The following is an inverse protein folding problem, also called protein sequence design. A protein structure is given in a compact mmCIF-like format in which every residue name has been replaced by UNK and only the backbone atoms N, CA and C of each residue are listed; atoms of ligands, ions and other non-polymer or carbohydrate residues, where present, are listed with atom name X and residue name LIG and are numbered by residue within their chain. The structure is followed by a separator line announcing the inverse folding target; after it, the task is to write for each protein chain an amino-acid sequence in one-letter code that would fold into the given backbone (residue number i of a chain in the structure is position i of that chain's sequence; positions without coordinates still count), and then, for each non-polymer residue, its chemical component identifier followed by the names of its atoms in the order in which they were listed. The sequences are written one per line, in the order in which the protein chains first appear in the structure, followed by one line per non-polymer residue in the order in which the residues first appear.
data_IF_173262155589
#
_entry.id   IF_173262155589
#
_cell.length_a   1.000
_cell.length_b   1.000
_cell.length_c   1.000
_cell.angle_alpha   90.00
_cell.angle_beta   90.00
_cell.angle_gamma   90.00
#
_symmetry.space_group_name_H-M   'P 1'
#
loop_
_entity.id
_entity.type
_entity.pdbx_description
1 polymer ?
#
# COMPACT_ATOMS: atom_id res chain seq x y z
N UNK A 1 -43.17 78.26 -32.05
CA UNK A 1 -43.25 78.24 -34.05
C UNK A 1 -43.40 77.09 -34.43
N UNK A 2 -44.32 76.91 -35.15
CA UNK A 2 -44.19 75.73 -36.16
C UNK A 2 -43.20 75.20 -36.70
N UNK A 3 -43.11 74.24 -37.31
CA UNK A 3 -44.51 73.08 -37.95
C UNK A 3 -44.33 71.93 -36.98
N UNK A 4 -44.42 70.46 -37.64
CA UNK A 4 -44.87 69.93 -38.46
C UNK A 4 -45.81 68.86 -38.79
N UNK A 5 -45.54 67.79 -39.73
CA UNK A 5 -46.71 66.60 -39.98
C UNK A 5 -46.54 65.37 -39.87
N UNK A 6 -48.07 65.07 -39.31
CA UNK A 6 -48.41 63.19 -39.41
C UNK A 6 -47.64 62.02 -39.84
N UNK A 7 -47.73 61.36 -39.17
CA UNK A 7 -49.11 60.34 -38.19
C UNK A 7 -49.53 59.45 -39.14
N UNK A 8 -49.19 57.84 -38.81
CA UNK A 8 -49.80 57.44 -39.12
C UNK A 8 -50.62 56.32 -40.42
N UNK A 9 -50.14 55.09 -40.20
CA UNK A 9 -50.73 53.62 -40.61
C UNK A 9 -51.86 53.74 -42.07
N UNK A 10 -51.58 52.22 -42.32
CA UNK A 10 -52.42 51.36 -43.26
C UNK A 10 -52.14 50.95 -45.00
N UNK A 11 -51.38 50.04 -45.15
CA UNK A 11 -52.09 48.78 -45.54
C UNK A 11 -52.82 48.88 -46.40
N UNK A 12 -52.91 49.16 -47.73
CA UNK A 12 -53.79 48.37 -49.16
C UNK A 12 -53.12 48.20 -50.21
N UNK A 13 -52.58 47.17 -51.07
CA UNK A 13 -53.22 45.77 -51.02
C UNK A 13 -52.63 45.22 -52.20
N UNK A 14 -53.32 44.11 -52.97
CA UNK A 14 -54.50 43.05 -52.16
C UNK A 14 -54.48 42.29 -53.01
N UNK A 15 -54.69 40.83 -52.41
CA UNK A 15 -56.04 39.41 -52.61
C UNK A 15 -55.10 38.71 -53.96
N UNK A 16 -54.66 37.51 -54.18
CA UNK A 16 -55.27 36.26 -54.93
C UNK A 16 -54.85 35.02 -54.09
N UNK A 17 -56.15 34.24 -53.48
CA UNK A 17 -56.16 32.49 -53.65
C UNK A 17 -54.92 31.64 -52.64
N UNK A 18 -55.53 30.27 -52.26
CA UNK A 18 -55.15 29.35 -51.41
C UNK A 18 -54.25 28.32 -52.01
N UNK A 19 -53.24 28.56 -50.83
CA UNK A 19 -52.98 26.73 -50.18
C UNK A 19 -52.06 26.80 -49.06
N UNK A 20 -52.78 25.80 -48.49
CA UNK A 20 -52.07 25.38 -47.02
C UNK A 20 -50.58 24.82 -47.17
N UNK A 21 -49.61 24.67 -46.43
CA UNK A 21 -48.48 23.49 -46.77
C UNK A 21 -47.31 24.13 -45.49
N UNK A 22 -46.81 23.78 -44.53
CA UNK A 22 -45.95 23.24 -43.72
C UNK A 22 -44.36 23.05 -45.20
N UNK A 23 -43.03 23.57 -44.54
CA UNK A 23 -42.36 24.46 -43.48
C UNK A 23 -41.26 24.90 -43.98
N UNK A 24 -40.64 25.94 -43.09
CA UNK A 24 -39.33 26.13 -43.30
C UNK A 24 -38.84 25.07 -42.12
N UNK A 25 -36.80 25.26 -41.82
CA UNK A 25 -36.11 26.21 -42.68
C UNK A 25 -34.44 25.11 -43.17
N UNK A 26 -33.56 25.77 -43.85
CA UNK A 26 -32.14 24.88 -44.02
C UNK A 26 -31.71 24.63 -42.93
N UNK A 27 -30.41 23.44 -42.96
CA UNK A 27 -29.03 23.65 -41.77
C UNK A 27 -27.85 23.65 -43.01
N UNK A 28 -26.96 23.76 -41.80
CA UNK A 28 -25.54 24.45 -42.00
C UNK A 28 -24.42 22.95 -43.04
N UNK A 29 -23.90 23.84 -43.33
CA UNK A 29 -23.12 22.41 -44.22
C UNK A 29 -21.66 22.06 -43.26
N UNK A 30 -21.65 21.11 -42.92
CA UNK A 30 -20.75 20.04 -42.57
C UNK A 30 -19.44 19.35 -43.48
N UNK A 31 -18.04 19.73 -43.35
CA UNK A 31 -17.12 19.04 -43.98
C UNK A 31 -17.66 17.41 -44.19
N UNK A 32 -16.95 16.47 -45.15
CA UNK A 32 -17.12 15.11 -45.08
C UNK A 32 -15.26 14.90 -44.28
N UNK A 33 -15.42 13.84 -43.42
CA UNK A 33 -14.35 13.73 -42.55
C UNK A 33 -14.27 11.54 -43.39
N UNK A 34 -13.09 11.94 -44.24
CA UNK A 34 -13.83 10.55 -45.16
C UNK A 34 -12.92 9.06 -44.11
N UNK A 35 -13.78 9.10 -43.07
CA UNK A 35 -13.55 7.89 -42.34
C UNK A 35 -12.62 6.45 -42.96
N UNK A 36 -12.24 5.65 -43.36
CA UNK A 36 -11.51 4.97 -43.32
C UNK A 36 -12.10 3.31 -42.14
N UNK A 37 -13.30 2.93 -42.59
CA UNK A 37 -13.57 2.19 -41.69
C UNK A 37 -12.36 0.86 -42.08
N UNK A 38 -12.56 -0.65 -41.44
CA UNK A 38 -11.65 -2.00 -41.72
C UNK A 38 -13.00 -2.33 -42.52
N UNK A 39 -11.93 -3.10 -43.52
CA UNK A 39 -12.97 -4.16 -43.76
C UNK A 39 -13.66 -5.22 -43.71
N UNK A 40 -15.03 -5.31 -44.11
CA UNK A 40 -15.92 -6.73 -43.24
C UNK A 40 -14.98 -7.47 -42.86
N UNK A 41 -14.09 -8.46 -44.06
CA UNK A 41 -13.71 -9.07 -43.49
C UNK A 41 -13.09 -9.52 -42.42
N UNK A 42 -13.11 -8.63 -41.34
CA UNK A 42 -12.15 -8.68 -39.84
C UNK A 42 -13.11 -8.38 -38.90
N UNK A 43 -14.23 -8.50 -39.25
CA UNK A 43 -15.08 -8.38 -37.94
C UNK A 43 -15.41 -9.88 -37.59
N UNK A 44 -15.56 -10.32 -36.34
CA UNK A 44 -16.08 -11.88 -35.82
C UNK A 44 -17.31 -12.43 -36.43
N UNK A 45 -17.46 -13.20 -36.72
CA UNK A 45 -18.71 -13.45 -37.39
C UNK A 45 -19.94 -14.14 -36.16
N UNK A 46 -20.82 -13.34 -35.72
CA UNK A 46 -22.20 -13.54 -34.73
C UNK A 46 -22.89 -14.91 -36.11
N UNK A 47 -22.87 -15.66 -35.15
CA UNK A 47 -24.08 -16.83 -35.42
C UNK A 47 -25.51 -16.84 -35.55
N UNK A 48 -26.15 -16.67 -36.85
CA UNK A 48 -27.21 -16.48 -36.61
C UNK A 48 -28.32 -17.65 -35.91
N UNK A 49 -29.13 -16.91 -35.02
CA UNK A 49 -30.29 -17.60 -34.07
C UNK A 49 -31.53 -17.62 -35.02
N UNK A 50 -31.86 -19.28 -34.64
CA UNK A 50 -33.13 -19.53 -34.87
C UNK A 50 -33.63 -20.03 -33.73
N UNK A 51 -35.09 -18.95 -33.70
CA UNK A 51 -35.87 -19.23 -32.45
C UNK A 51 -36.88 -20.27 -32.88
N UNK A 52 -37.60 -21.32 -31.46
CA UNK A 52 -38.72 -21.43 -31.14
C UNK A 52 -38.62 -21.32 -29.68
N UNK A 53 -40.04 -20.86 -29.29
CA UNK A 53 -40.34 -20.40 -28.09
C UNK A 53 -41.38 -21.05 -27.15
N UNK A 54 -41.89 -20.68 -26.06
CA UNK A 54 -42.63 -21.80 -24.98
C UNK A 54 -42.06 -22.31 -23.78
N UNK A 55 -42.45 -22.06 -22.81
CA UNK A 55 -41.82 -22.92 -21.60
C UNK A 55 -41.32 -22.11 -20.32
N UNK A 56 -42.71 -21.97 -19.55
CA UNK A 56 -42.24 -21.21 -18.11
C UNK A 56 -42.19 -22.37 -17.08
N UNK A 57 -41.09 -22.15 -16.42
CA UNK A 57 -40.53 -23.36 -15.49
C UNK A 57 -38.84 -22.97 -14.50
N UNK A 58 -39.32 -22.21 -13.69
CA UNK A 58 -38.39 -22.38 -12.86
C UNK A 58 -37.42 -22.92 -12.56
N UNK A 59 -36.75 -23.78 -12.88
CA UNK A 59 -35.50 -24.37 -12.83
C UNK A 59 -34.28 -24.04 -11.79
N UNK A 60 -34.39 -25.24 -10.27
CA UNK A 60 -33.01 -24.35 -9.44
C UNK A 60 -31.76 -25.02 -10.15
N UNK A 61 -30.74 -24.26 -10.76
CA UNK A 61 -29.78 -24.90 -11.27
C UNK A 61 -29.09 -25.89 -9.95
N UNK A 62 -28.99 -26.91 -10.70
CA UNK A 62 -27.93 -27.85 -9.49
C UNK A 62 -26.17 -27.44 -9.79
N UNK A 63 -25.60 -26.77 -8.97
CA UNK A 63 -24.28 -26.54 -8.64
C UNK A 63 -23.32 -28.02 -8.64
N UNK A 64 -22.77 -28.24 -9.91
CA UNK A 64 -22.03 -29.57 -10.33
C UNK A 64 -21.33 -29.93 -8.96
N UNK A 65 -20.96 -30.99 -8.34
CA UNK A 65 -19.83 -31.35 -7.46
C UNK A 65 -18.48 -30.80 -7.60
N UNK A 66 -18.39 -31.24 -9.15
CA UNK A 66 -16.62 -30.92 -9.20
C UNK A 66 -16.31 -29.25 -9.14
N UNK A 67 -17.88 -28.37 -9.12
CA UNK A 67 -17.91 -27.13 -8.76
C UNK A 67 -17.57 -26.75 -7.67
N UNK A 68 -18.34 -27.56 -6.30
CA UNK A 68 -18.04 -27.12 -5.46
C UNK A 68 -17.13 -27.54 -5.12
N UNK A 69 -16.48 -28.60 -5.18
CA UNK A 69 -14.83 -29.41 -4.72
C UNK A 69 -13.80 -28.42 -5.28
N UNK A 70 -13.67 -27.65 -6.44
CA UNK A 70 -12.81 -26.91 -7.03
C UNK A 70 -12.89 -25.77 -5.98
N UNK A 71 -14.00 -25.27 -5.76
CA UNK A 71 -14.10 -23.80 -4.61
C UNK A 71 -13.66 -24.36 -3.56
N UNK A 72 -14.19 -25.46 -3.05
CA UNK A 72 -13.20 -25.80 -1.56
C UNK A 72 -11.40 -26.39 -1.94
N UNK A 73 -11.38 -26.78 -2.92
CA UNK A 73 -9.89 -26.80 -3.11
C UNK A 73 -8.79 -25.69 -2.99
N UNK A 74 -9.79 -24.64 -4.06
CA UNK A 74 -9.27 -23.69 -3.94
C UNK A 74 -9.09 -22.65 -2.62
N UNK A 75 -10.38 -22.65 -1.73
CA UNK A 75 -10.49 -22.04 -0.22
C UNK A 75 -9.41 -23.08 0.29
N UNK A 76 -8.85 -23.69 0.22
CA UNK A 76 -8.19 -24.77 0.94
C UNK A 76 -6.59 -24.77 0.55
N UNK A 77 -6.90 -24.08 -0.76
CA UNK A 77 -5.20 -23.45 -1.08
C UNK A 77 -4.87 -22.01 -0.47
N UNK A 78 -5.47 -21.22 -0.48
CA UNK A 78 -5.86 -20.52 0.13
C UNK A 78 -5.15 -19.89 1.46
N UNK A 79 -5.96 -20.86 2.49
CA UNK A 79 -6.06 -21.66 3.76
C UNK A 79 -4.69 -22.03 4.29
N UNK A 80 -4.45 -23.52 3.45
CA UNK A 80 -3.02 -23.68 3.43
C UNK A 80 -1.94 -23.39 2.84
N UNK A 81 -1.70 -22.28 2.18
CA UNK A 81 -1.14 -21.23 1.61
C UNK A 81 -0.40 -20.54 3.04
N UNK A 82 -1.70 -20.11 3.90
CA UNK A 82 -1.14 -19.01 4.71
C UNK A 82 -0.84 -19.70 5.50
N UNK A 83 -1.00 -21.15 6.24
CA UNK A 83 -0.56 -21.73 7.08
C UNK A 83 1.01 -22.25 7.01
N UNK A 84 1.35 -23.05 5.48
CA UNK A 84 2.15 -22.80 5.41
C UNK A 84 3.71 -21.81 5.52
N UNK A 85 3.31 -20.79 4.85
CA UNK A 85 4.04 -19.68 5.25
C UNK A 85 4.41 -19.22 6.17
N UNK A 86 3.21 -19.28 7.15
CA UNK A 86 3.27 -18.77 8.54
C UNK A 86 4.04 -19.76 9.68
N UNK A 87 4.63 -21.14 8.74
CA UNK A 87 5.12 -22.50 9.46
C UNK A 87 6.32 -23.45 9.43
N UNK A 88 7.13 -21.90 8.47
CA UNK A 88 8.60 -22.39 7.86
C UNK A 88 10.01 -22.94 8.30
N UNK A 89 9.93 -22.13 10.28
CA UNK A 89 11.31 -22.21 10.61
C UNK A 89 11.23 -23.78 10.92
N UNK A 90 10.76 -24.53 10.62
CA UNK A 90 10.55 -25.93 11.53
C UNK A 90 11.07 -27.03 10.33
N UNK A 91 11.35 -26.90 9.26
CA UNK A 91 11.67 -28.03 8.48
C UNK A 91 13.02 -28.50 7.89
N UNK A 92 14.18 -27.70 8.20
CA UNK A 92 15.26 -27.71 7.73
C UNK A 92 16.36 -27.75 9.49
N UNK A 93 15.66 -28.53 10.17
CA UNK A 93 16.74 -28.96 11.24
C UNK A 93 17.39 -29.71 11.04
N UNK A 94 18.59 -29.73 10.77
CA UNK A 94 19.40 -30.85 10.71
C UNK A 94 20.15 -31.86 11.33
N UNK A 95 20.29 -33.69 11.13
CA UNK A 95 20.34 -34.58 11.80
C UNK A 95 21.38 -33.69 12.83
N UNK A 96 21.35 -34.45 14.16
CA UNK A 96 22.09 -34.71 15.10
C UNK A 96 21.50 -35.71 16.09
N UNK A 97 21.59 -36.72 16.51
CA UNK A 97 21.20 -38.19 17.16
C UNK A 97 21.51 -38.34 18.34
N UNK A 98 20.50 -38.48 18.96
CA UNK A 98 19.96 -38.50 21.16
C UNK A 98 20.87 -39.43 21.55
N UNK A 99 21.60 -39.39 22.66
CA UNK A 99 22.27 -40.28 23.64
C UNK A 99 21.81 -39.74 25.21
N UNK A 100 21.21 -41.15 25.51
CA UNK A 100 20.57 -41.08 27.02
C UNK A 100 20.79 -40.83 27.98
N UNK A 101 20.09 -39.59 28.71
CA UNK A 101 19.54 -39.86 30.33
C UNK A 101 20.06 -40.11 31.09
N UNK A 102 20.74 -39.68 32.36
CA UNK A 102 20.18 -40.52 33.72
C UNK A 102 20.08 -39.22 34.95
N UNK A 103 19.62 -39.42 35.94
CA UNK A 103 19.12 -38.52 37.52
C UNK A 103 19.60 -39.60 38.00
N UNK A 104 20.09 -39.44 39.14
CA UNK A 104 20.05 -37.98 39.89
C UNK A 104 21.23 -37.52 41.16
N UNK A 105 21.46 -36.80 41.94
CA UNK A 105 21.80 -36.28 43.44
C UNK A 105 23.10 -35.69 43.17
N UNK A 106 22.36 -34.07 43.95
CA UNK A 106 23.31 -33.14 44.80
C UNK A 106 25.09 -33.24 44.69
N UNK A 107 25.71 -32.00 45.26
CA UNK A 107 25.68 -30.91 45.25
C UNK A 107 26.96 -30.05 45.46
N UNK A 108 27.26 -29.02 45.49
CA UNK A 108 26.68 -27.43 45.96
C UNK A 108 27.66 -26.14 45.05
N UNK A 109 26.68 -25.21 45.12
CA UNK A 109 27.10 -23.86 45.70
C UNK A 109 26.74 -22.55 45.25
N UNK A 110 26.38 -21.57 46.25
CA UNK A 110 26.00 -20.35 46.11
C UNK A 110 26.38 -19.50 45.50
N UNK A 111 25.08 -18.54 44.62
CA UNK A 111 25.33 -17.17 45.12
C UNK A 111 24.53 -16.18 44.63
N UNK A 112 24.05 -15.32 45.17
CA UNK A 112 22.88 -14.07 45.37
C UNK A 112 23.18 -12.96 46.20
N UNK A 113 22.84 -11.83 45.93
CA UNK A 113 21.82 -11.38 45.04
C UNK A 113 21.93 -10.03 44.70
N UNK A 114 21.00 -9.32 43.72
CA UNK A 114 20.65 -7.74 43.66
C UNK A 114 21.36 -6.52 44.04
N UNK A 115 21.86 -6.06 43.03
CA UNK A 115 22.37 -4.72 43.29
C UNK A 115 21.16 -3.45 44.20
N UNK A 116 21.37 -3.27 44.81
CA UNK A 116 20.60 -1.72 45.34
C UNK A 116 21.19 -0.88 45.81
N UNK A 117 20.87 0.43 45.26
CA UNK A 117 21.11 1.51 45.06
C UNK A 117 21.41 2.37 46.81
N UNK A 118 22.43 2.95 47.21
CA UNK A 118 22.62 4.12 48.48
C UNK A 118 23.57 5.04 48.12
N UNK A 119 23.04 5.98 48.07
CA UNK A 119 24.17 7.64 48.04
C UNK A 119 24.32 7.69 49.43
N UNK A 120 25.52 8.16 49.83
CA UNK A 120 26.06 8.90 50.64
C UNK A 120 27.72 9.72 50.66
N UNK A 121 27.62 11.07 50.54
CA UNK A 121 28.69 11.84 50.54
C UNK A 121 29.45 11.89 51.47
N UNK A 122 30.81 12.04 51.51
CA UNK A 122 31.68 12.17 52.36
C UNK A 122 32.56 12.99 52.00
N UNK A 123 33.23 14.33 51.69
CA UNK A 123 34.55 15.13 51.86
C UNK A 123 35.91 14.37 52.68
N UNK A 124 36.90 14.46 51.71
CA UNK A 124 38.37 14.31 52.33
C UNK A 124 38.91 14.72 50.84
N UNK A 125 39.83 16.37 51.30
CA UNK A 125 40.81 16.39 50.61
C UNK A 125 42.16 16.70 50.72
N UNK A 126 42.84 15.79 50.24
CA UNK A 126 44.21 15.97 49.72
C UNK A 126 44.68 16.73 48.45
N UNK A 127 45.15 17.44 48.72
CA UNK A 127 45.70 18.77 47.52
C UNK A 127 47.39 18.12 47.00
N UNK A 128 47.80 17.47 45.90
CA UNK A 128 49.12 17.56 45.55
C UNK A 128 49.45 18.21 43.83
N UNK A 129 48.93 19.58 43.74
CA UNK A 129 49.10 20.18 43.22
C UNK A 129 50.50 20.40 42.73
N UNK A 130 50.97 20.09 41.35
CA UNK A 130 52.13 20.00 40.40
C UNK A 130 51.72 20.51 39.08
N UNK A 131 51.96 21.93 39.00
CA UNK A 131 51.08 22.66 38.06
C UNK A 131 52.21 23.14 37.03
N UNK A 132 52.26 21.80 35.99
CA UNK A 132 52.62 22.56 34.51
C UNK A 132 51.86 23.40 33.56
N UNK A 133 51.39 24.46 34.18
CA UNK A 133 50.65 24.83 32.61
C UNK A 133 51.84 25.46 31.33
N UNK A 134 51.31 24.38 30.27
CA UNK A 134 50.94 24.79 28.86
C UNK A 134 50.02 25.44 28.17
N UNK A 135 49.71 26.35 28.60
CA UNK A 135 48.05 27.54 27.88
C UNK A 135 48.58 27.43 26.35
N UNK A 136 48.28 26.78 25.45
CA UNK A 136 47.66 26.51 23.84
C UNK A 136 46.79 27.20 23.68
N UNK A 137 46.35 28.08 23.97
CA UNK A 137 44.76 28.44 23.73
C UNK A 137 44.21 28.61 22.38
N UNK A 138 44.07 26.92 21.60
CA UNK A 138 43.26 26.83 20.82
C UNK A 138 41.45 27.59 20.60
N UNK A 139 41.10 28.48 20.31
CA UNK A 139 39.46 28.29 20.07
C UNK A 139 38.71 27.61 18.57
N UNK A 140 38.49 26.56 19.36
CA UNK A 140 37.21 25.97 18.06
C UNK A 140 36.27 25.79 19.30
N UNK A 141 35.25 26.29 18.70
CA UNK A 141 33.72 26.27 18.90
C UNK A 141 32.58 25.00 18.40
N UNK A 142 33.73 23.71 18.77
CA UNK A 142 32.56 22.74 18.23
C UNK A 142 31.69 22.35 19.64
N UNK A 143 30.59 23.14 19.29
CA UNK A 143 29.13 22.53 20.15
C UNK A 143 28.83 20.78 19.51
N UNK A 144 29.50 19.79 20.01
CA UNK A 144 29.44 19.07 19.01
C UNK A 144 27.70 18.02 20.04
N UNK A 145 27.19 18.58 19.65
CA UNK A 145 25.39 18.43 20.14
C UNK A 145 25.23 16.98 19.42
N UNK A 146 26.40 15.86 19.34
CA UNK A 146 25.51 14.61 18.81
C UNK A 146 24.18 14.35 19.28
N UNK A 147 23.28 14.61 18.58
CA UNK A 147 21.89 13.99 18.55
C UNK A 147 21.86 12.61 17.62
N UNK A 148 22.45 12.04 18.53
CA UNK A 148 22.16 10.58 17.49
C UNK A 148 20.58 10.51 17.33
N UNK A 149 20.32 11.24 16.38
CA UNK A 149 18.83 10.65 15.94
C UNK A 149 19.02 8.58 15.87
N UNK A 150 18.56 8.22 16.54
CA UNK A 150 18.46 6.54 16.37
C UNK A 150 17.13 6.97 15.82
N UNK A 151 16.78 7.02 14.32
CA UNK A 151 15.88 6.68 13.29
C UNK A 151 15.66 4.85 13.80
N UNK A 152 14.93 5.20 14.85
CA UNK A 152 13.97 3.32 14.69
C UNK A 152 13.50 3.49 13.30
N UNK A 153 13.63 3.14 12.23
CA UNK A 153 13.70 2.47 11.25
C UNK A 153 13.33 1.23 11.57
N UNK A 154 11.59 0.64 11.39
CA UNK A 154 11.85 -0.73 12.15
C UNK A 154 12.41 -1.59 11.21
N UNK A 155 12.82 -2.23 11.60
CA UNK A 155 13.26 -3.71 10.91
C UNK A 155 12.80 -4.35 9.89
N UNK A 156 12.18 -4.05 8.80
CA UNK A 156 12.17 -5.04 7.65
C UNK A 156 13.42 -6.13 7.60
N UNK A 157 12.87 -7.41 7.68
CA UNK A 157 14.00 -8.51 7.35
C UNK A 157 14.95 -8.03 6.87
N UNK A 158 15.95 -7.83 6.94
CA UNK A 158 17.22 -8.06 6.83
C UNK A 158 17.55 -8.88 5.42
N UNK A 159 17.65 -7.99 3.79
CA UNK A 159 17.20 -8.75 2.71
C UNK A 159 18.10 -9.16 2.04
N UNK A 160 17.16 -10.02 1.12
CA UNK A 160 18.14 -10.99 0.01
C UNK A 160 18.34 -10.33 -1.28
N UNK A 161 17.48 -9.73 -1.80
CA UNK A 161 17.43 -8.97 -3.21
C UNK A 161 18.78 -7.52 -2.67
N UNK A 162 19.41 -7.21 -4.01
CA UNK A 162 20.56 -6.49 -3.95
C UNK A 162 20.72 -5.19 -3.95
N UNK A 163 20.67 -4.72 -2.52
CA UNK A 163 21.19 -3.06 -2.36
C UNK A 163 22.67 -3.39 -2.51
N UNK A 164 23.36 -2.47 -3.21
CA UNK A 164 24.10 -2.03 -3.74
C UNK A 164 25.65 -0.88 -3.24
N UNK A 165 24.67 -0.01 -2.28
CA UNK A 165 25.70 1.20 -1.61
C UNK A 165 24.98 1.47 -0.30
N UNK A 166 24.15 0.33 0.29
CA UNK A 166 23.29 0.24 1.31
C UNK A 166 22.13 1.48 1.93
N UNK A 167 21.75 1.87 0.81
CA UNK A 167 20.92 3.21 0.83
C UNK A 167 19.76 2.71 2.22
N UNK A 168 18.84 1.97 1.45
CA UNK A 168 17.71 1.21 1.56
C UNK A 168 16.55 0.98 0.70
N UNK A 169 17.20 1.14 -0.48
CA UNK A 169 16.52 0.11 -1.60
C UNK A 169 17.18 -0.62 -2.53
N UNK A 170 16.15 -1.76 -2.97
CA UNK A 170 16.82 -2.91 -3.80
C UNK A 170 17.43 -2.44 -4.94
N UNK A 171 17.79 -2.74 -6.07
CA UNK A 171 18.08 -2.91 -7.45
C UNK A 171 16.85 -2.42 -8.35
N UNK A 172 16.03 -3.66 -7.61
CA UNK A 172 14.38 -3.29 -8.49
C UNK A 172 13.81 -2.24 -8.21
N UNK A 173 13.65 -1.77 -6.69
CA UNK A 173 12.93 -0.41 -6.71
C UNK A 173 13.95 0.73 -7.05
N UNK A 174 15.20 1.08 -7.63
CA UNK A 174 16.06 1.76 -7.55
C UNK A 174 15.80 2.14 -9.20
N UNK A 175 15.12 0.68 -10.17
CA UNK A 175 14.97 0.96 -11.55
C UNK A 175 13.54 1.29 -11.72
N UNK A 176 12.62 1.22 -10.34
CA UNK A 176 11.15 1.74 -10.36
C UNK A 176 11.07 3.19 -10.01
N UNK A 177 12.17 3.77 -9.36
CA UNK A 177 11.91 5.43 -8.88
C UNK A 177 13.32 5.92 -10.21
N UNK A 178 13.99 5.71 -10.63
CA UNK A 178 15.37 5.55 -11.45
C UNK A 178 16.17 6.37 -11.08
N UNK A 179 17.27 6.16 -9.66
CA UNK A 179 18.05 6.24 -8.62
C UNK A 179 19.18 5.29 -9.47
N UNK A 180 20.11 5.65 -8.65
CA UNK A 180 21.40 5.64 -9.02
C UNK A 180 22.31 4.36 -8.06
N UNK A 181 22.28 2.96 -8.64
CA UNK A 181 22.06 1.30 -8.00
C UNK A 181 24.39 1.62 -7.32
N UNK A 182 25.06 2.62 -6.86
CA UNK A 182 26.10 2.98 -6.59
C UNK A 182 26.61 4.18 -5.92
N UNK A 183 25.21 4.90 -5.61
CA UNK A 183 25.37 6.47 -5.21
C UNK A 183 24.34 6.58 -4.04
N UNK A 184 24.64 6.34 -2.39
CA UNK A 184 23.04 6.26 -1.89
C UNK A 184 22.45 7.65 -1.34
N UNK A 185 22.67 8.79 -2.44
CA UNK A 185 22.01 9.97 -2.25
C UNK A 185 21.92 10.67 -3.86
N UNK A 186 21.05 10.17 -4.60
CA UNK A 186 21.08 10.13 -5.87
C UNK A 186 21.15 12.04 -6.55
N UNK A 187 20.23 12.89 -5.93
CA UNK A 187 19.84 14.20 -5.96
C UNK A 187 20.78 15.31 -5.52
N UNK A 188 21.71 14.90 -4.40
CA UNK A 188 22.98 15.71 -3.53
C UNK A 188 22.17 16.26 -2.78
N UNK A 189 21.18 16.64 -1.92
CA UNK A 189 20.70 16.98 -1.00
C UNK A 189 21.35 16.66 0.21
N UNK A 190 21.64 15.64 0.59
CA UNK A 190 21.99 15.11 2.10
C UNK A 190 20.69 14.22 2.22
N UNK A 191 20.06 13.50 1.81
CA UNK A 191 19.28 12.40 2.61
C UNK A 191 19.60 11.08 1.22
N UNK A 192 19.26 9.94 2.05
CA UNK A 192 19.48 8.54 1.40
C UNK A 192 17.76 8.43 0.60
N UNK A 193 18.16 7.98 -0.70
CA UNK A 193 16.94 7.64 -1.69
C UNK A 193 16.14 7.09 -0.95
N UNK A 194 16.44 5.42 -0.53
CA UNK A 194 15.30 4.69 0.11
C UNK A 194 14.58 5.39 1.79
N UNK A 195 15.60 6.35 2.22
CA UNK A 195 14.72 6.90 2.82
C UNK A 195 13.65 8.14 2.84
N UNK A 196 14.42 8.61 1.04
CA UNK A 196 13.15 10.04 1.03
C UNK A 196 11.54 8.82 0.49
N UNK A 197 12.01 8.32 -0.33
CA UNK A 197 11.36 6.97 -0.71
C UNK A 197 9.57 6.71 0.13
N UNK A 198 10.73 5.86 1.30
CA UNK A 198 9.48 5.71 2.64
C UNK A 198 8.93 6.95 3.62
N UNK A 199 9.49 7.96 3.52
CA UNK A 199 8.65 9.31 3.98
C UNK A 199 8.14 9.70 2.93
N UNK A 200 8.44 9.52 1.75
CA UNK A 200 7.44 9.88 0.59
C UNK A 200 7.80 11.50 -0.39
N UNK A 201 9.13 11.47 -0.46
CA UNK A 201 10.30 12.62 -0.73
C UNK A 201 10.52 12.03 -2.22
N UNK A 202 11.18 13.32 -2.74
CA UNK A 202 11.34 12.88 -4.64
C UNK A 202 12.88 12.56 -5.00
N UNK A 203 13.54 11.16 -4.36
CA UNK A 203 15.15 10.84 -4.77
C UNK A 203 15.86 11.64 -5.81
N UNK A 204 15.17 12.39 -6.81
CA UNK A 204 15.80 13.03 -7.82
C UNK A 204 15.18 14.35 -7.77
N UNK A 205 14.54 15.16 -7.02
CA UNK A 205 14.38 16.42 -7.13
C UNK A 205 14.15 16.87 -6.00
N UNK A 206 15.54 18.26 -5.25
CA UNK A 206 15.94 18.31 -3.48
C UNK A 206 14.48 18.68 -3.10
N UNK A 207 13.65 18.39 -2.14
CA UNK A 207 12.68 18.92 -1.53
C UNK A 207 11.10 19.15 -1.92
N UNK A 208 11.01 17.99 -3.21
CA UNK A 208 9.78 17.70 -3.66
C UNK A 208 9.30 16.62 -3.86
N UNK A 209 8.00 16.54 -2.94
CA UNK A 209 7.32 15.55 -2.30
C UNK A 209 6.89 14.45 -3.61
N UNK A 210 7.09 13.06 -3.62
CA UNK A 210 7.02 12.08 -4.05
C UNK A 210 5.66 12.25 -5.04
N UNK A 211 4.52 12.65 -4.23
CA UNK A 211 3.11 12.80 -4.94
C UNK A 211 3.23 13.68 -6.01
N UNK A 212 4.28 14.90 -5.88
CA UNK A 212 4.54 16.01 -7.32
C UNK A 212 5.45 15.60 -8.26
N UNK A 213 6.27 14.89 -7.98
CA UNK A 213 7.27 13.76 -9.01
C UNK A 213 6.42 13.16 -10.49
N UNK A 214 5.52 12.85 -9.53
CA UNK A 214 4.82 11.87 -11.08
C UNK A 214 5.75 10.12 -10.68
N UNK A 215 6.66 9.64 -10.13
CA UNK A 215 7.09 8.66 -9.77
C UNK A 215 5.87 7.65 -9.15
N UNK A 216 5.23 8.40 -8.28
CA UNK A 216 3.80 7.43 -7.86
C UNK A 216 2.85 8.19 -8.40
N UNK A 217 1.60 7.19 -8.51
CA UNK A 217 0.22 7.63 -8.59
C UNK A 217 -0.97 7.29 -7.26
N UNK A 218 -1.92 8.44 -6.90
CA UNK A 218 -2.96 7.88 -5.71
C UNK A 218 -3.62 7.12 -6.43
N UNK A 219 -3.67 6.04 -5.81
CA UNK A 219 -4.88 4.89 -5.78
C UNK A 219 -6.30 5.04 -5.00
N UNK A 220 -7.27 5.28 -5.48
CA UNK A 220 -8.70 5.30 -4.39
C UNK A 220 -9.41 4.39 -4.66
N UNK A 221 -9.80 4.36 -3.41
CA UNK A 221 -11.36 2.78 -3.29
C UNK A 221 -12.52 3.26 -2.80
N UNK A 222 -13.46 3.86 -3.73
CA UNK A 222 -13.95 4.89 -3.33
C UNK A 222 -15.39 3.83 -2.55
N UNK A 223 -15.13 2.92 -2.47
CA UNK A 223 -16.41 1.92 -1.85
C UNK A 223 -16.26 1.45 -0.19
N UNK A 224 -14.54 1.42 0.16
CA UNK A 224 -13.94 1.01 1.28
C UNK A 224 -13.04 2.36 1.86
N UNK A 225 -13.77 3.59 1.52
CA UNK A 225 -12.60 5.28 1.89
C UNK A 225 -11.82 5.16 2.01
N UNK A 226 -10.92 4.39 1.44
CA UNK A 226 -9.02 4.67 1.37
C UNK A 226 -8.42 4.66 0.34
N UNK A 227 -7.58 5.65 0.26
CA UNK A 227 -6.23 5.92 -0.60
C UNK A 227 -4.79 5.60 -0.19
N UNK A 228 -4.06 5.71 -1.03
CA UNK A 228 -2.79 4.87 -0.98
C UNK A 228 -1.92 5.27 -2.37
N UNK A 229 -0.66 5.81 -2.12
CA UNK A 229 0.47 5.65 -3.60
C UNK A 229 1.13 4.50 -3.56
N UNK A 230 1.00 4.22 -4.88
CA UNK A 230 1.85 3.12 -5.68
C UNK A 230 2.62 4.30 -6.99
N UNK A 231 3.45 3.35 -7.31
CA UNK A 231 4.67 3.68 -7.86
C UNK A 231 3.54 3.90 -9.83
N UNK A 232 3.87 5.14 -10.55
CA UNK A 232 3.49 5.18 -11.51
C UNK A 232 3.45 4.26 -12.86
N UNK A 233 3.83 2.99 -12.83
CA UNK A 233 4.57 2.30 -13.57
C UNK A 233 3.89 0.84 -13.18
N UNK A 234 2.96 1.11 -12.03
CA UNK A 234 2.60 -0.11 -11.60
C UNK A 234 1.12 -0.77 -11.68
N UNK A 235 0.46 -1.71 -11.62
CA UNK A 235 -1.39 -1.74 -11.81
C UNK A 235 -2.27 -2.46 -10.58
N UNK A 236 -2.52 -1.26 -10.23
CA UNK A 236 -4.15 -1.46 -9.71
C UNK A 236 -5.04 -2.48 -9.90
N UNK A 237 -5.21 -3.59 -9.52
CA UNK A 237 -6.80 -4.51 -9.82
C UNK A 237 -7.39 -5.02 -9.17
N UNK A 238 -8.92 -5.03 -9.02
CA UNK A 238 -9.67 -5.70 -8.12
C UNK A 238 -10.19 -7.15 -9.16
N UNK A 239 -10.12 -7.70 -8.06
CA UNK A 239 -10.09 -9.37 -7.97
C UNK A 239 -11.72 -9.60 -8.71
N UNK A 240 -11.92 -10.42 -9.57
CA UNK A 240 -13.30 -11.05 -10.01
C UNK A 240 -14.37 -9.75 -10.34
N UNK A 241 -13.99 -8.35 -9.95
CA UNK A 241 -14.75 -7.29 -9.95
C UNK A 241 -15.31 -7.08 -8.75
N UNK A 242 -14.61 -7.62 -7.07
CA UNK A 242 -14.90 -7.63 -5.77
C UNK A 242 -13.54 -6.58 -5.79
N UNK A 243 -14.26 -5.44 -5.91
CA UNK A 243 -13.58 -3.73 -5.14
C UNK A 243 -12.72 -4.11 -3.42
N UNK A 244 -13.22 -4.92 -3.17
CA UNK A 244 -12.71 -5.70 -1.87
C UNK A 244 -11.78 -6.11 -1.11
N UNK A 245 -11.23 -6.33 -2.80
CA UNK A 245 -9.96 -7.31 -2.67
C UNK A 245 -8.70 -7.10 -3.97
N UNK A 246 -8.08 -5.83 -3.84
CA UNK A 246 -7.29 -5.45 -4.77
C UNK A 246 -5.74 -5.94 -4.63
N UNK A 247 -5.10 -6.50 -5.93
CA UNK A 247 -3.98 -6.64 -6.38
C UNK A 247 -3.37 -5.44 -6.97
N UNK A 248 -2.13 -5.12 -6.43
CA UNK A 248 -1.37 -3.54 -6.78
C UNK A 248 0.10 -5.14 -7.55
N UNK A 249 0.40 -4.95 -8.91
CA UNK A 249 1.51 -5.51 -9.58
C UNK A 249 2.18 -4.78 -10.07
N UNK A 250 3.31 -4.80 -9.81
CA UNK A 250 4.61 -4.80 -10.21
C UNK A 250 4.88 -4.86 -11.76
N UNK A 251 5.19 -3.72 -12.82
CA UNK A 251 5.86 -3.65 -13.64
C UNK A 251 7.13 -4.52 -13.87
N UNK A 252 6.95 -5.68 -13.72
CA UNK A 252 8.34 -6.56 -13.34
C UNK A 252 8.32 -8.03 -13.96
N UNK A 253 9.05 -8.89 -14.10
CA UNK A 253 9.18 -10.26 -14.77
C UNK A 253 9.41 -10.81 -12.84
N UNK A 254 9.73 -10.18 -11.99
CA UNK A 254 9.83 -11.20 -10.56
C UNK A 254 8.48 -11.63 -9.94
N UNK A 255 7.09 -11.10 -10.24
CA UNK A 255 6.37 -11.28 -10.33
C UNK A 255 5.32 -11.70 -8.52
N UNK A 256 6.19 -10.79 -7.76
CA UNK A 256 5.85 -10.09 -6.72
C UNK A 256 4.74 -9.35 -6.86
N UNK A 257 3.72 -9.54 -5.49
CA UNK A 257 2.45 -8.29 -5.38
C UNK A 257 2.00 -8.09 -4.30
N UNK A 258 1.19 -6.72 -4.23
CA UNK A 258 0.35 -6.44 -2.94
C UNK A 258 -0.86 -6.76 -2.60
N UNK A 259 -1.12 -7.53 -1.95
CA UNK A 259 -2.58 -7.79 -1.86
C UNK A 259 -3.32 -7.10 -1.07
N UNK A 260 -4.41 -5.93 -0.55
CA UNK A 260 -4.95 -5.49 -0.01
C UNK A 260 -6.69 -6.02 -0.10
N UNK A 261 -7.09 -6.76 0.85
CA UNK A 261 -8.49 -7.24 1.38
C UNK A 261 -8.84 -6.12 2.48
N UNK A 262 -10.43 -6.20 2.05
CA UNK A 262 -11.50 -5.41 2.88
C UNK A 262 -12.49 -6.50 3.15
N UNK A 263 -12.90 -6.20 4.36
CA UNK A 263 -14.47 -7.11 4.77
C UNK A 263 -15.14 -6.12 6.00
N UNK A 264 -16.29 -6.49 5.85
CA UNK A 264 -17.41 -5.74 6.96
C UNK A 264 -17.34 -6.39 8.61
N UNK A 265 -16.66 -5.03 9.46
CA UNK A 265 -16.69 -5.71 10.70
C UNK A 265 -18.09 -5.33 11.30
N UNK A 266 -18.96 -6.84 10.82
CA UNK A 266 -20.14 -6.94 11.36
C UNK A 266 -20.46 -7.38 12.42
N UNK A 267 -19.33 -7.67 13.33
CA UNK A 267 -19.36 -8.38 14.99
C UNK A 267 -18.50 -7.11 15.75
N UNK A 268 -18.09 -5.85 14.88
CA UNK A 268 -17.26 -4.67 15.84
C UNK A 268 -16.18 -5.22 16.53
N UNK A 269 -15.39 -6.28 16.47
CA UNK A 269 -14.19 -6.83 16.63
C UNK A 269 -13.19 -5.66 16.73
N UNK A 270 -12.62 -5.51 18.06
CA UNK A 270 -11.33 -4.86 18.49
C UNK A 270 -10.54 -5.32 17.44
N UNK A 271 -9.54 -4.90 17.02
CA UNK A 271 -8.29 -5.21 16.91
C UNK A 271 -7.32 -6.50 17.06
N UNK A 272 -7.45 -6.70 18.88
CA UNK A 272 -6.96 -7.68 20.05
C UNK A 272 -7.59 -8.66 19.31
N UNK A 273 -9.46 -8.58 19.40
CA UNK A 273 -10.15 -9.96 19.38
C UNK A 273 -9.86 -9.78 17.81
N UNK A 274 -10.02 -9.43 16.99
CA UNK A 274 -9.83 -10.11 15.38
C UNK A 274 -8.33 -10.61 15.42
N UNK A 275 -7.25 -10.04 15.91
CA UNK A 275 -6.00 -11.26 15.81
C UNK A 275 -6.06 -12.11 16.39
N UNK A 276 -6.60 -12.34 17.93
CA UNK A 276 -6.24 -13.68 18.55
C UNK A 276 -7.58 -15.17 18.07
N UNK A 277 -8.73 -14.41 17.35
CA UNK A 277 -9.61 -15.18 16.64
C UNK A 277 -8.36 -16.00 15.69
N UNK A 278 -8.44 -15.44 14.69
CA UNK A 278 -8.00 -15.54 13.37
C UNK A 278 -6.21 -16.49 13.67
N UNK A 279 -5.45 -15.35 14.41
CA UNK A 279 -4.32 -15.31 14.12
C UNK A 279 -3.63 -15.58 15.61
N UNK A 280 -4.08 -16.89 16.44
CA UNK A 280 -3.85 -16.62 17.42
C UNK A 280 -2.02 -16.85 18.01
N UNK A 281 -1.03 -17.85 17.13
CA UNK A 281 -0.02 -18.19 17.27
C UNK A 281 0.80 -17.02 16.90
N UNK A 282 0.16 -16.20 15.28
CA UNK A 282 0.90 -15.47 14.58
C UNK A 282 1.74 -13.59 16.00
N UNK A 283 3.21 -13.68 15.78
CA UNK A 283 3.67 -12.29 16.48
C UNK A 283 3.50 -11.31 15.36
N UNK A 284 2.98 -9.66 16.28
CA UNK A 284 2.78 -9.13 16.00
C UNK A 284 3.70 -7.63 16.90
N UNK A 285 3.20 -6.82 15.56
CA UNK A 285 3.78 -5.68 16.45
C UNK A 285 2.86 -4.62 16.51
N UNK A 286 3.01 -3.51 17.63
CA UNK A 286 2.01 -2.32 17.69
C UNK A 286 2.32 -1.31 16.35
N UNK A 287 1.69 -0.87 15.65
CA UNK A 287 1.44 0.06 14.40
C UNK A 287 0.57 0.95 14.08
N UNK A 288 0.64 1.71 13.45
CA UNK A 288 0.00 3.31 13.13
C UNK A 288 -0.31 3.64 11.78
N UNK A 289 -1.46 3.52 10.88
CA UNK A 289 -1.91 3.56 9.54
C UNK A 289 -2.88 4.26 9.08
N UNK A 290 -2.78 5.20 8.07
CA UNK A 290 -3.99 6.12 8.85
C UNK A 290 -4.01 6.97 9.65
N UNK A 291 -3.74 6.88 10.73
CA UNK A 291 -4.14 7.53 12.52
C UNK A 291 -4.70 6.41 13.13
N UNK A 292 -5.12 5.18 12.25
CA UNK A 292 -5.56 4.31 13.15
C UNK A 292 -4.61 3.29 13.89
N UNK A 293 -5.16 2.83 14.66
CA UNK A 293 -4.33 1.68 15.44
C UNK A 293 -4.20 0.42 14.43
N UNK A 294 -2.92 -0.24 14.18
CA UNK A 294 -2.71 -1.43 13.17
C UNK A 294 -2.33 -2.50 14.05
N UNK A 295 -2.05 -3.65 13.76
CA UNK A 295 -0.92 -4.46 13.84
C UNK A 295 -0.06 -4.84 12.48
N UNK A 296 1.17 -4.44 12.74
CA UNK A 296 1.93 -5.47 11.50
C UNK A 296 2.92 -6.19 12.24
N UNK A 297 2.97 -7.49 11.16
CA UNK A 297 3.48 -9.04 11.37
C UNK A 297 5.04 -8.43 11.58
N UNK A 298 5.69 -9.59 12.86
CA UNK A 298 6.90 -9.75 12.84
C UNK A 298 8.18 -9.87 11.57
N UNK A 299 7.47 -10.08 10.75
CA UNK A 299 8.54 -9.82 9.46
C UNK A 299 8.33 -8.90 8.71
N UNK A 300 6.94 -7.59 8.79
CA UNK A 300 7.47 -6.43 7.85
C UNK A 300 6.10 -6.92 7.11
N UNK A 301 5.62 -7.99 6.59
CA UNK A 301 5.08 -8.31 5.44
C UNK A 301 3.09 -8.66 5.56
N UNK A 302 3.17 -8.29 6.08
CA UNK A 302 1.46 -8.40 6.49
C UNK A 302 0.50 -7.12 7.55
N UNK A 303 0.26 -6.82 7.35
CA UNK A 303 -0.53 -5.06 8.63
C UNK A 303 -1.41 -5.56 7.96
N UNK A 304 -2.21 -5.37 9.56
CA UNK A 304 -3.96 -5.66 9.64
C UNK A 304 -4.59 -4.07 10.36
N UNK A 305 -5.66 -4.00 10.01
CA UNK A 305 -6.57 -2.37 11.04
C UNK A 305 -8.02 -3.03 10.51
N UNK A 306 -8.71 -2.31 11.79
CA UNK A 306 -10.07 -2.90 12.74
C UNK A 306 -10.50 -0.99 12.49
N UNK A 307 -11.36 -0.71 12.21
CA UNK A 307 -12.75 0.15 11.89
C UNK A 307 -13.94 -0.34 12.50
N UNK A 308 -14.82 0.26 13.21
CA UNK A 308 -16.53 -0.44 13.38
C UNK A 308 -16.58 -0.58 12.32
N UNK A 309 -16.57 -0.02 11.08
CA UNK A 309 -17.42 -0.28 9.97
C UNK A 309 -16.50 -1.56 8.99
N UNK A 310 -15.06 -1.84 8.96
CA UNK A 310 -14.86 -2.96 8.27
C UNK A 310 -13.06 -2.51 8.83
N UNK A 311 -12.93 -4.30 8.60
CA UNK A 311 -11.40 -4.66 8.90
C UNK A 311 -11.03 -5.11 7.37
N UNK A 312 -9.13 -4.48 7.89
CA UNK A 312 -8.80 -4.23 6.27
C UNK A 312 -7.12 -5.08 6.99
N UNK A 313 -6.67 -5.99 5.41
CA UNK A 313 -5.53 -6.29 5.51
C UNK A 313 -4.37 -5.72 4.56
N UNK A 314 -2.95 -5.28 4.36
CA UNK A 314 -2.71 -5.12 3.33
C UNK A 314 -1.10 -6.46 3.89
N UNK A 315 -1.06 -7.02 2.41
CA UNK A 315 0.34 -8.22 2.58
C UNK A 315 1.03 -7.91 1.47
N UNK A 316 1.83 -8.35 1.62
CA UNK A 316 3.35 -8.26 0.57
C UNK A 316 3.22 -9.63 0.32
N UNK A 317 3.03 -10.26 -0.81
CA UNK A 317 2.96 -11.39 -1.54
C UNK A 317 4.20 -11.66 -2.32
N UNK A 318 5.11 -12.26 -1.94
CA UNK A 318 6.30 -12.90 -2.61
C UNK A 318 6.15 -14.10 -3.81
N UNK A 319 6.76 -14.00 -5.00
CA UNK A 319 6.83 -14.86 -5.71
C UNK A 319 7.85 -16.50 -5.71
N UNK A 320 9.00 -15.93 -4.90
CA UNK A 320 9.42 -16.87 -4.69
C UNK A 320 9.51 -17.24 -2.87
N UNK A 321 10.38 -17.82 -2.14
CA UNK A 321 10.66 -18.20 -0.88
C UNK A 321 11.88 -17.74 -0.43
N UNK A 322 12.96 -17.04 -1.29
CA UNK A 322 14.10 -16.46 -0.72
C UNK A 322 14.31 -14.95 -0.77
N UNK A 323 13.53 -14.38 -1.85
CA UNK A 323 13.81 -12.88 -1.84
C UNK A 323 12.41 -11.91 -1.50
N UNK A 324 12.86 -10.86 -1.04
CA UNK A 324 11.90 -9.38 -0.86
C UNK A 324 12.67 -8.26 -1.85
N UNK A 325 11.50 -8.31 -2.99
CA UNK A 325 11.81 -7.50 -4.40
C UNK A 325 11.86 -5.42 -3.62
N UNK A 326 10.53 -5.54 -3.37
CA UNK A 326 10.13 -4.33 -2.70
C UNK A 326 9.36 -3.79 -1.36
N UNK A 327 10.75 -3.97 -0.50
CA UNK A 327 10.53 -3.51 0.71
C UNK A 327 10.27 -2.14 1.20
N UNK A 328 10.46 -1.18 0.56
CA UNK A 328 10.94 0.18 0.52
C UNK A 328 9.19 0.86 0.03
N UNK A 329 9.28 -0.03 -1.38
CA UNK A 329 8.05 0.33 -1.66
C UNK A 329 6.41 0.03 -1.23
N UNK A 330 6.73 -0.99 -0.29
CA UNK A 330 6.23 -1.69 0.27
C UNK A 330 5.48 -0.74 2.02
N UNK A 331 6.87 0.06 2.23
CA UNK A 331 6.95 0.89 3.81
C UNK A 331 6.28 2.37 3.12
N UNK A 332 6.63 2.65 1.87
CA UNK A 332 6.01 3.86 1.39
C UNK A 332 4.22 3.82 1.24
N UNK A 333 3.95 2.09 0.59
CA UNK A 333 2.57 1.92 0.50
C UNK A 333 1.53 2.16 1.91
N UNK A 334 1.98 1.42 2.83
CA UNK A 334 1.74 1.72 4.53
C UNK A 334 1.76 3.02 4.75
N UNK A 335 2.67 3.63 4.50
CA UNK A 335 2.99 5.09 5.47
C UNK A 335 2.35 6.14 4.40
N UNK A 336 2.15 5.62 3.37
CA UNK A 336 0.75 6.63 2.09
C UNK A 336 -0.63 6.27 2.70
N UNK A 337 -0.97 5.10 2.87
CA UNK A 337 -2.35 4.44 3.34
C UNK A 337 -3.08 5.90 4.26
N UNK A 338 -4.32 5.74 3.61
CA UNK A 338 -5.00 7.37 4.52
C UNK A 338 -6.55 6.63 4.10
N UNK A 339 -7.39 7.27 5.40
CA UNK A 339 -8.70 7.14 5.20
C UNK A 339 -9.47 8.02 4.66
N UNK A 340 -10.16 8.20 3.66
CA UNK A 340 -10.47 9.70 3.39
C UNK A 340 -12.34 9.84 4.13
N UNK A 341 -12.88 9.15 4.93
CA UNK A 341 -13.24 9.84 6.24
C UNK A 341 -12.67 9.19 7.37
N UNK A 342 -13.44 10.52 8.41
CA UNK A 342 -12.47 9.84 9.60
C UNK A 342 -13.35 8.64 10.37
N UNK A 343 -12.67 7.08 10.63
CA UNK A 343 -13.81 6.52 10.87
C UNK A 343 -13.82 6.06 12.68
N UNK A 344 -15.19 5.52 13.15
CA UNK A 344 -14.76 5.35 14.50
C UNK A 344 -13.37 4.30 14.76
N UNK A 345 -13.00 3.95 15.76
CA UNK A 345 -12.31 2.75 16.11
C UNK A 345 -12.99 1.85 17.15
N UNK A 346 -12.81 0.83 17.45
CA UNK A 346 -13.82 -0.23 18.38
C UNK A 346 -11.93 0.01 19.07
N UNK A 347 -12.43 0.19 20.52
CA UNK A 347 -11.98 -0.13 21.86
C UNK A 347 -12.16 -0.95 22.72
N UNK A 348 -10.57 -1.66 22.95
CA UNK A 348 -10.79 -2.55 24.21
C UNK A 348 -11.29 -1.62 25.10
N UNK A 349 -11.99 -2.70 26.80
CA UNK A 349 -12.16 -1.85 27.86
C UNK A 349 -11.27 -2.32 28.92
#
# INVERSE_FOLDING_TARGET
MFENKNSSTQNLGQNKHNATGLGQAPANQSKDIDIHVMPGKFLPQVPDGKSNGGGSGGAKKKISLVVVLLVLFLVILVGGGIWLIMNQDSVFGGDDQPITNNQPVENTNTNQNTNQNTNTNTNVNENQNTNTNTNTNTNVNENQNTNTNTNTNTSLPETSALDTDEDGLTQEEEIVFGTSVNDDDTDKDGFRDGQEVANMYNPLIPRESLQDSGLVSPYINASFDYSILIPSTWLAQDILNDDARVVILPDSEVGDSILIEVAENTEEWTLNQWKNSEYPEAVFENYTVGGQAAFLSSNGLFLMMATTEYRYTIQYRLSDVDNIYYPTIFEMILNSFSLEKTPNTVIDE
#
